data_IF_973529000210
#
_entry.id   IF_973529000210
#
_cell.length_a   1.000
_cell.length_b   1.000
_cell.length_c   1.000
_cell.angle_alpha   90.00
_cell.angle_beta   90.00
_cell.angle_gamma   90.00
#
_symmetry.space_group_name_H-M   'P 1'
#
loop_
_entity.id
_entity.type
_entity.pdbx_description
1 polymer ?
#
# COMPACT_ATOMS: atom_id res chain seq x y z
N UNK A 1 -15.66 -5.25 5.40
CA UNK A 1 -15.46 -6.30 4.46
C UNK A 1 -14.13 -6.46 5.46
N UNK A 2 -13.90 -7.37 6.51
CA UNK A 2 -13.10 -8.35 7.40
C UNK A 2 -11.51 -7.96 6.68
N UNK A 3 -10.49 -7.57 7.35
CA UNK A 3 -9.02 -7.81 7.03
C UNK A 3 -8.85 -8.89 7.46
N UNK A 4 -9.27 -10.10 6.72
CA UNK A 4 -8.47 -11.65 6.95
C UNK A 4 -7.14 -11.15 6.77
N UNK A 5 -6.58 -11.41 8.25
CA UNK A 5 -4.89 -11.26 7.86
C UNK A 5 -4.08 -12.41 7.25
N UNK A 6 -4.10 -12.14 5.63
CA UNK A 6 -3.59 -13.30 4.89
C UNK A 6 -2.18 -13.78 4.91
N UNK A 7 -2.41 -15.10 5.16
CA UNK A 7 -1.01 -15.03 5.33
C UNK A 7 -0.59 -16.33 4.37
N UNK A 8 0.62 -16.34 3.98
CA UNK A 8 1.30 -15.92 2.53
C UNK A 8 1.28 -17.69 2.02
N UNK A 9 0.55 -18.48 3.23
CA UNK A 9 0.90 -20.03 2.97
C UNK A 9 -0.75 -19.66 2.24
N UNK A 10 -1.83 -19.41 2.89
CA UNK A 10 -2.85 -19.35 2.29
C UNK A 10 -3.20 -18.92 0.60
N UNK A 11 -2.20 -18.37 -0.05
CA UNK A 11 -1.80 -17.84 -1.34
C UNK A 11 -1.29 -19.12 -2.09
N UNK A 12 -2.48 -18.88 -3.26
CA UNK A 12 -2.29 -19.96 -4.42
C UNK A 12 -2.09 -19.04 -5.60
N UNK A 13 -1.15 -18.97 -6.03
CA UNK A 13 -1.13 -18.01 -7.44
C UNK A 13 -0.35 -19.23 -8.77
N UNK A 14 -1.21 -20.00 -9.39
CA UNK A 14 -1.13 -20.54 -10.32
C UNK A 14 -1.33 -19.68 -11.95
N UNK A 15 -0.96 -19.97 -13.14
CA UNK A 15 -0.71 -19.74 -13.79
C UNK A 15 -2.76 -19.41 -14.85
N UNK A 16 -3.59 -19.98 -14.18
CA UNK A 16 -4.57 -20.35 -14.64
C UNK A 16 -5.66 -19.59 -13.18
N UNK A 17 -4.81 -19.01 -12.27
CA UNK A 17 -5.77 -18.42 -11.49
C UNK A 17 -6.16 -17.45 -11.28
N UNK A 18 -7.34 -16.53 -10.89
CA UNK A 18 -8.02 -15.02 -11.34
C UNK A 18 -7.57 -14.23 -10.73
N UNK A 19 -6.97 -14.58 -9.43
CA UNK A 19 -6.01 -13.40 -8.46
C UNK A 19 -4.67 -13.39 -9.26
N UNK A 20 -4.17 -12.13 -8.48
CA UNK A 20 -2.45 -12.27 -8.85
C UNK A 20 -2.58 -11.89 -6.91
N UNK A 21 -0.74 -12.05 -6.94
CA UNK A 21 -0.36 -11.59 -5.63
C UNK A 21 0.95 -10.30 -5.93
N UNK A 22 1.14 -9.55 -4.58
CA UNK A 22 2.55 -8.46 -4.95
C UNK A 22 3.07 -8.84 -3.89
N UNK A 23 4.40 -8.68 -3.63
CA UNK A 23 5.39 -8.68 -2.53
C UNK A 23 6.56 -7.43 -2.55
N UNK A 24 6.27 -7.34 -1.44
CA UNK A 24 7.64 -6.34 -0.85
C UNK A 24 7.97 -6.49 -0.02
N UNK A 25 9.22 -5.86 0.10
CA UNK A 25 10.26 -5.67 1.36
C UNK A 25 10.53 -4.76 2.04
N UNK A 26 10.19 -4.85 3.02
CA UNK A 26 10.05 -3.74 3.92
C UNK A 26 10.80 -4.13 5.21
N UNK A 27 11.39 -2.91 5.67
CA UNK A 27 12.19 -3.38 7.17
C UNK A 27 11.07 -3.46 8.67
N UNK A 28 11.45 -4.05 9.31
CA UNK A 28 10.44 -4.47 10.66
C UNK A 28 10.51 -2.95 11.52
N UNK A 29 9.41 -2.41 11.41
CA UNK A 29 9.44 -1.33 12.49
C UNK A 29 9.27 -1.57 13.91
N UNK A 30 9.16 -1.15 15.03
CA UNK A 30 8.73 -1.42 16.12
C UNK A 30 6.88 -1.08 15.83
N UNK A 31 6.37 -2.03 16.85
CA UNK A 31 4.72 -1.60 16.67
C UNK A 31 4.36 -0.68 17.94
N UNK A 32 4.12 0.39 18.09
CA UNK A 32 3.55 1.22 19.32
C UNK A 32 2.53 0.15 20.10
N UNK A 33 2.25 0.63 21.44
CA UNK A 33 1.98 -0.41 21.92
C UNK A 33 0.30 -0.95 21.79
N UNK A 34 -0.29 0.79 21.26
CA UNK A 34 -1.65 0.74 21.31
C UNK A 34 -2.23 0.40 20.16
N UNK A 35 -1.40 -0.27 18.77
CA UNK A 35 -1.94 -0.62 17.94
C UNK A 35 -1.41 -1.83 17.11
N UNK A 36 -1.70 -2.44 16.56
CA UNK A 36 -1.31 -3.99 15.81
C UNK A 36 -0.76 -3.75 14.92
N UNK A 37 -0.39 -2.63 14.17
CA UNK A 37 0.66 -3.23 12.75
C UNK A 37 1.94 -1.55 12.63
N UNK A 38 2.83 -1.67 12.72
CA UNK A 38 4.06 -0.50 13.06
C UNK A 38 3.33 1.01 11.94
N UNK A 39 3.27 0.24 10.74
CA UNK A 39 2.46 0.79 9.55
C UNK A 39 1.16 0.34 8.40
N UNK A 40 0.32 1.20 8.27
CA UNK A 40 -0.91 0.47 7.24
C UNK A 40 0.03 1.26 5.75
N UNK A 41 0.16 0.46 4.42
CA UNK A 41 -0.02 0.66 3.39
C UNK A 41 -0.71 1.07 2.67
N UNK A 42 -1.48 1.70 1.69
CA UNK A 42 -2.88 1.80 1.19
C UNK A 42 -2.40 1.15 -0.52
N UNK A 43 -2.77 0.93 -1.03
CA UNK A 43 -2.82 0.85 -2.58
C UNK A 43 -4.55 0.86 -3.20
N UNK A 44 -4.78 1.35 -4.09
CA UNK A 44 -6.45 1.22 -4.44
C UNK A 44 -5.87 1.24 -6.26
N UNK A 45 -7.18 0.50 -6.80
CA UNK A 45 -7.64 0.28 -8.17
C UNK A 45 -7.48 1.72 -8.59
N UNK A 46 -7.11 2.20 -9.80
CA UNK A 46 -6.54 3.20 -10.29
C UNK A 46 -6.91 3.07 -11.88
N UNK A 47 -7.48 4.27 -12.02
CA UNK A 47 -7.56 4.78 -13.87
C UNK A 47 -6.58 5.67 -14.43
N UNK A 48 -5.50 5.07 -14.89
CA UNK A 48 -4.59 5.96 -15.72
C UNK A 48 -5.28 7.19 -16.87
N UNK A 49 -6.03 6.47 -17.17
CA UNK A 49 -6.40 8.08 -17.99
C UNK A 49 -7.48 8.74 -17.64
N UNK A 50 -8.43 8.95 -16.27
CA UNK A 50 -8.59 9.50 -15.57
C UNK A 50 -8.31 10.30 -14.48
N UNK A 51 -7.01 9.73 -14.29
CA UNK A 51 -6.17 10.09 -12.72
C UNK A 51 -7.18 9.65 -11.91
N UNK A 52 -7.87 9.47 -11.44
CA UNK A 52 -8.36 8.43 -10.53
C UNK A 52 -8.29 7.11 -9.90
N UNK A 53 -8.52 7.25 -8.25
CA UNK A 53 -8.69 5.97 -8.02
C UNK A 53 -10.21 5.36 -8.20
N UNK A 54 -10.20 4.15 -8.20
CA UNK A 54 -11.68 3.57 -8.10
C UNK A 54 -12.23 2.86 -7.41
N UNK A 55 -13.52 3.30 -6.90
CA UNK A 55 -13.79 2.47 -6.24
C UNK A 55 -14.87 2.86 -5.33
N UNK A 56 -16.20 2.77 -4.60
CA UNK A 56 -16.26 3.84 -3.04
C UNK A 56 -15.78 3.39 -1.67
N UNK A 57 -15.44 4.94 -1.11
CA UNK A 57 -14.75 4.85 -0.11
C UNK A 57 -12.92 4.58 -0.75
N UNK A 58 -12.81 4.45 -1.71
CA UNK A 58 -11.67 4.92 -2.54
C UNK A 58 -10.73 2.73 -2.59
N UNK A 59 -12.03 2.01 -2.46
CA UNK A 59 -12.31 0.19 -2.34
C UNK A 59 -10.73 -0.01 -2.56
N UNK A 60 -9.67 -0.09 -1.83
CA UNK A 60 -8.17 -0.07 -1.51
C UNK A 60 -7.95 -1.28 -0.36
N UNK A 61 -7.01 -1.52 -0.96
CA UNK A 61 -6.38 -2.84 0.17
C UNK A 61 -4.92 -1.99 0.49
N UNK A 62 -5.16 -1.92 2.28
CA UNK A 62 -4.49 -1.57 3.29
C UNK A 62 -3.58 -3.08 3.75
N UNK A 63 -2.42 -3.23 3.74
CA UNK A 63 -1.17 -3.46 3.75
C UNK A 63 -0.54 -3.44 5.08
N UNK A 64 -1.15 -4.23 6.39
CA UNK A 64 -0.82 -3.95 7.91
C UNK A 64 0.55 -4.25 8.08
N UNK A 65 1.63 -4.38 7.96
CA UNK A 65 2.65 -4.12 8.70
C UNK A 65 2.78 -5.03 10.24
N UNK A 66 2.29 -5.93 10.11
CA UNK A 66 2.46 -6.67 11.60
C UNK A 66 3.37 -7.85 11.31
N UNK A 67 4.57 -7.58 12.93
CA UNK A 67 5.40 -8.51 12.58
C UNK A 67 5.32 -10.28 12.18
N UNK A 68 4.06 -10.76 12.80
CA UNK A 68 3.58 -12.20 12.07
C UNK A 68 2.87 -12.07 10.77
N UNK A 69 2.81 -11.46 9.86
CA UNK A 69 2.82 -11.05 8.54
C UNK A 69 4.31 -11.02 7.72
N UNK A 70 5.05 -10.82 8.38
CA UNK A 70 6.44 -10.40 7.52
C UNK A 70 7.22 -11.91 7.41
N UNK A 71 7.23 -12.11 6.23
CA UNK A 71 7.82 -13.75 5.90
C UNK A 71 9.49 -13.34 5.39
N UNK A 72 10.67 -13.62 6.50
CA UNK A 72 11.77 -13.76 5.69
C UNK A 72 11.97 -12.27 5.51
N UNK A 73 11.22 -10.83 5.52
CA UNK A 73 11.65 -9.64 5.29
C UNK A 73 10.64 -9.38 4.19
N UNK A 74 9.29 -10.21 3.83
CA UNK A 74 8.79 -9.84 2.84
C UNK A 74 7.39 -9.18 3.20
N UNK A 75 6.70 -8.88 3.09
CA UNK A 75 4.94 -8.67 3.02
C UNK A 75 4.42 -9.24 1.69
N UNK A 76 3.46 -10.07 1.41
CA UNK A 76 2.72 -10.80 0.87
C UNK A 76 1.07 -10.51 0.73
N UNK A 77 0.63 -10.11 -0.05
CA UNK A 77 -0.79 -9.94 -0.49
C UNK A 77 -1.40 -10.45 -2.05
N UNK A 78 -2.47 -11.30 -1.48
CA UNK A 78 -3.13 -11.23 -2.89
C UNK A 78 -4.19 -10.05 -3.28
N UNK A 79 -4.35 -9.79 -4.48
CA UNK A 79 -4.85 -8.56 -5.48
C UNK A 79 -6.36 -9.13 -6.56
N UNK A 80 -6.76 -8.98 -6.67
CA UNK A 80 -7.15 -9.00 -8.53
C UNK A 80 -6.40 -7.97 -9.18
N UNK A 81 -6.79 -9.13 -10.80
CA UNK A 81 -5.38 -8.43 -11.35
C UNK A 81 -6.32 -6.53 -11.64
N UNK A 82 -5.39 -6.06 -12.35
CA UNK A 82 -5.47 -4.65 -12.38
C UNK A 82 -4.05 -3.49 -11.76
N UNK A 83 -4.76 -1.96 -12.57
CA UNK A 83 -3.91 -1.44 -12.70
C UNK A 83 -4.25 -0.77 -11.06
N UNK A 84 -3.22 -0.48 -10.29
CA UNK A 84 -2.86 0.25 -9.20
C UNK A 84 -2.24 1.14 -8.54
N UNK A 85 -2.72 2.02 -7.65
CA UNK A 85 -1.55 3.43 -7.30
C UNK A 85 -1.42 3.42 -5.58
N UNK A 86 -0.14 3.86 -5.10
CA UNK A 86 -0.03 3.58 -4.40
C UNK A 86 -0.93 5.02 -3.37
N UNK A 87 -1.94 4.74 -2.16
CA UNK A 87 -2.80 6.04 -1.91
C UNK A 87 -1.82 6.74 -0.94
N UNK A 88 -1.90 6.01 -0.12
CA UNK A 88 -1.01 6.79 1.86
C UNK A 88 -0.91 5.24 2.45
N UNK A 89 -0.07 6.06 3.29
CA UNK A 89 1.07 5.26 4.33
C UNK A 89 0.19 5.79 5.78
N UNK A 90 -0.27 4.66 6.55
CA UNK A 90 -0.80 5.73 7.96
C UNK A 90 -0.08 4.94 8.69
N UNK A 91 -0.07 5.65 10.28
CA UNK A 91 0.59 4.89 11.60
C UNK A 91 -0.69 5.21 12.52
N UNK A 92 -1.26 4.72 13.80
CA UNK A 92 -1.34 4.21 14.87
C UNK A 92 -3.16 4.55 14.65
N UNK A 93 -3.06 4.50 13.09
CA UNK A 93 -5.15 4.65 12.47
C UNK A 93 -5.38 6.40 13.19
N UNK A 94 -4.29 7.25 13.07
CA UNK A 94 -4.65 8.37 13.72
C UNK A 94 -3.85 9.70 12.30
N UNK A 95 -2.72 9.20 11.36
CA UNK A 95 -1.90 9.92 10.77
C UNK A 95 -1.63 9.10 9.45
N UNK A 96 -1.86 9.45 8.22
CA UNK A 96 -1.63 9.49 7.35
C UNK A 96 -0.75 10.44 6.18
N UNK A 97 0.17 9.93 5.55
CA UNK A 97 0.78 10.93 4.13
C UNK A 97 0.24 10.17 3.25
N UNK A 98 -0.73 11.08 2.45
CA UNK A 98 -1.30 10.99 0.97
C UNK A 98 0.31 11.25 -0.21
N UNK A 99 0.48 10.33 -0.74
CA UNK A 99 0.83 9.95 -1.92
C UNK A 99 0.43 10.79 -2.99
N UNK A 100 -0.88 11.36 -3.06
CA UNK A 100 -1.49 12.12 -4.41
C UNK A 100 -0.42 13.12 -5.49
N UNK A 101 0.24 13.53 -4.80
CA UNK A 101 1.22 14.52 -6.04
C UNK A 101 2.10 14.39 -6.75
N UNK A 102 2.29 12.96 -6.13
CA UNK A 102 3.87 11.91 -6.72
C UNK A 102 3.79 10.80 -6.48
N UNK A 103 2.59 10.10 -6.60
CA UNK A 103 1.95 8.67 -6.26
C UNK A 103 3.20 7.44 -7.76
N UNK A 104 3.23 5.86 -7.46
CA UNK A 104 3.12 5.03 -8.50
C UNK A 104 2.17 3.98 -8.60
N UNK A 105 1.99 4.13 -9.77
CA UNK A 105 1.33 3.02 -10.18
C UNK A 105 1.67 1.68 -10.57
N UNK A 106 0.90 0.61 -10.80
CA UNK A 106 1.54 -0.66 -10.91
C UNK A 106 0.67 -1.61 -11.92
N UNK A 107 0.61 -2.78 -12.58
CA UNK A 107 -0.69 -3.34 -13.38
C UNK A 107 -0.50 -4.80 -12.94
N UNK A 108 -1.00 -5.67 -12.85
CA UNK A 108 -0.96 -6.69 -12.40
C UNK A 108 -1.83 -8.07 -13.30
N UNK A 109 -1.65 -8.74 -13.52
CA UNK A 109 -2.30 -9.84 -14.36
C UNK A 109 -2.67 -10.90 -13.68
N UNK A 110 -3.95 -11.28 -14.30
CA UNK A 110 -4.64 -12.90 -13.50
C UNK A 110 -3.24 -13.66 -13.79
N UNK A 111 -3.27 -14.70 -12.05
CA UNK A 111 -2.19 -15.45 -12.59
C UNK A 111 -0.46 -15.28 -12.32
N UNK A 112 -0.21 -13.84 -11.81
CA UNK A 112 1.04 -13.03 -11.66
C UNK A 112 1.09 -12.53 -9.92
N UNK A 113 2.18 -13.00 -10.27
CA UNK A 113 2.83 -12.74 -8.74
C UNK A 113 4.07 -11.45 -8.95
N UNK A 114 3.63 -10.31 -8.72
CA UNK A 114 4.84 -9.09 -9.17
C UNK A 114 5.57 -8.97 -7.67
N UNK A 115 6.91 -8.61 -7.71
CA UNK A 115 7.76 -8.10 -6.57
C UNK A 115 7.96 -6.54 -6.74
N UNK A 116 7.38 -5.74 -5.81
CA UNK A 116 7.19 -4.47 -6.02
C UNK A 116 8.79 -3.48 -5.40
N UNK A 117 9.51 -4.36 -4.81
CA UNK A 117 11.28 -3.86 -4.48
C UNK A 117 11.34 -3.44 -3.13
N UNK A 118 12.21 -2.92 -2.51
CA UNK A 118 12.48 -2.70 -1.19
C UNK A 118 11.49 -1.61 -0.44
N UNK A 119 10.73 -1.30 -0.04
CA UNK A 119 9.88 -0.14 0.37
C UNK A 119 10.38 0.68 1.55
N UNK A 120 11.13 1.19 1.38
CA UNK A 120 11.50 2.10 2.47
C UNK A 120 10.72 3.13 3.40
N UNK A 121 9.86 2.53 4.23
CA UNK A 121 9.08 2.29 5.12
C UNK A 121 9.31 3.63 6.11
N UNK A 122 10.36 3.24 6.57
CA UNK A 122 11.14 4.29 7.91
C UNK A 122 11.10 5.63 7.56
N UNK A 123 11.15 5.90 5.87
CA UNK A 123 11.47 7.21 5.46
C UNK A 123 10.18 8.01 5.29
N UNK A 124 9.18 7.08 5.00
CA UNK A 124 7.49 7.59 5.23
C UNK A 124 7.32 7.96 6.47
N UNK A 125 7.58 6.76 7.23
CA UNK A 125 7.07 6.65 9.01
C UNK A 125 8.27 8.07 9.41
N UNK A 126 9.20 8.33 9.26
CA UNK A 126 9.39 9.39 10.41
C UNK A 126 8.90 10.38 9.29
N UNK A 127 8.77 10.73 8.25
CA UNK A 127 8.08 12.12 7.21
C UNK A 127 6.85 12.28 8.20
N UNK A 128 6.21 11.05 8.07
CA UNK A 128 4.60 11.27 8.71
C UNK A 128 4.52 11.63 10.52
N UNK A 129 5.70 11.39 11.25
CA UNK A 129 5.74 11.60 12.79
C UNK A 129 6.34 13.26 12.69
N UNK A 130 7.57 13.19 11.66
CA UNK A 130 7.63 15.27 11.68
C UNK A 130 6.53 15.73 11.62
N UNK A 131 6.05 15.38 10.51
CA UNK A 131 4.66 16.40 10.05
C UNK A 131 3.75 16.67 11.10
N UNK A 132 3.13 15.29 11.72
CA UNK A 132 2.44 15.25 13.11
C UNK A 132 3.21 16.47 13.84
N UNK A 133 4.21 16.19 14.36
CA UNK A 133 5.10 16.94 15.34
C UNK A 133 4.58 18.64 15.05
N UNK A 134 5.66 18.90 13.44
CA UNK A 134 5.71 20.38 13.39
C UNK A 134 4.23 21.04 13.15
N UNK A 135 3.30 20.36 12.78
CA UNK A 135 1.87 20.71 12.32
C UNK A 135 1.37 21.10 13.64
N UNK A 136 1.74 20.17 14.68
CA UNK A 136 1.05 20.22 16.38
C UNK A 136 -0.43 19.03 16.20
N UNK A 137 -0.42 18.39 15.34
CA UNK A 137 -1.38 17.54 14.98
C UNK A 137 -0.61 16.28 15.69
N UNK A 138 -0.39 16.21 16.59
CA UNK A 138 -0.24 14.92 17.83
C UNK A 138 -1.23 14.31 18.53
N UNK A 139 -2.84 14.91 18.23
CA UNK A 139 -3.83 14.11 18.86
C UNK A 139 -5.00 14.34 17.05
N UNK A 140 -5.41 12.97 17.18
CA UNK A 140 -6.82 12.53 16.48
C UNK A 140 -7.74 13.03 17.33
N UNK A 141 -8.75 14.19 16.78
CA UNK A 141 -10.38 14.54 17.53
C UNK A 141 -11.52 13.54 16.70
N UNK A 142 -12.33 12.78 17.21
CA UNK A 142 -13.44 12.39 16.85
C UNK A 142 -13.28 11.01 15.98
N UNK A 143 -11.44 10.03 15.78
CA UNK A 143 -11.33 9.10 15.63
C UNK A 143 -11.15 9.53 14.22
N UNK A 144 -11.52 10.48 13.46
CA UNK A 144 -10.63 10.94 11.95
C UNK A 144 -9.08 11.14 11.98
N UNK A 145 -8.57 10.45 10.78
CA UNK A 145 -7.29 10.10 10.44
C UNK A 145 -6.98 11.43 9.76
N UNK A 146 -6.02 12.22 10.65
CA UNK A 146 -5.21 13.39 10.22
C UNK A 146 -4.35 13.20 8.85
N UNK A 147 -5.07 13.89 8.03
CA UNK A 147 -3.70 13.73 6.25
C UNK A 147 -3.37 14.89 6.29
N UNK A 148 -1.62 14.29 5.85
CA UNK A 148 -0.78 14.98 4.75
C UNK A 148 -0.94 15.01 4.02
N UNK A 149 -0.82 16.17 3.40
CA UNK A 149 -0.99 16.29 1.16
C UNK A 149 0.43 17.05 1.00
N UNK A 150 0.25 17.17 -0.36
CA UNK A 150 0.85 18.02 -1.25
C UNK A 150 2.36 18.74 -0.97
N UNK A 151 2.72 17.93 0.10
CA UNK A 151 4.77 18.02 0.45
C UNK A 151 5.10 16.77 0.92
N UNK A 152 4.72 15.59 0.34
CA UNK A 152 4.40 14.21 0.64
C UNK A 152 5.37 14.13 -0.45
N UNK A 153 6.51 13.35 0.69
CA UNK A 153 7.19 12.39 -0.60
C UNK A 153 7.01 11.41 -1.33
N UNK A 154 7.17 11.05 -2.93
CA UNK A 154 6.70 9.95 -3.58
C UNK A 154 6.97 8.67 -2.49
N UNK A 155 6.41 7.39 -2.82
CA UNK A 155 6.35 6.23 -2.50
C UNK A 155 7.91 5.48 -2.91
N UNK A 156 8.30 5.14 -2.00
CA UNK A 156 9.78 5.06 -2.31
C UNK A 156 10.22 3.61 -2.37
N UNK A 157 10.43 2.90 -3.65
CA UNK A 157 10.88 1.63 -3.87
C UNK A 157 12.21 1.76 -4.30
N UNK A 158 12.86 0.64 -3.81
CA UNK A 158 14.16 0.29 -4.25
C UNK A 158 14.33 0.20 -6.01
N UNK A 159 14.84 -0.08 -6.91
CA UNK A 159 14.72 -0.93 -8.10
C UNK A 159 15.34 -2.14 -7.88
N UNK A 160 14.45 -3.33 -8.74
CA UNK A 160 14.60 -4.62 -8.37
C UNK A 160 15.70 -5.29 -9.18
N UNK A 161 16.22 -5.83 -8.29
CA UNK A 161 17.39 -6.57 -9.35
C UNK A 161 17.41 -8.12 -9.42
N UNK A 162 17.87 -8.69 -10.68
CA UNK A 162 18.17 -10.36 -10.56
C UNK A 162 17.88 -10.87 -8.97
N UNK A 163 19.27 -10.64 -8.26
CA UNK A 163 19.10 -11.40 -7.27
C UNK A 163 17.94 -11.14 -5.93
N UNK A 164 17.72 -10.11 -6.19
CA UNK A 164 15.60 -9.86 -5.54
C UNK A 164 14.68 -10.99 -5.88
N UNK A 165 14.88 -11.19 -7.48
CA UNK A 165 14.38 -11.89 -7.77
C UNK A 165 14.29 -13.25 -7.28
N UNK A 166 15.52 -13.97 -7.48
CA UNK A 166 16.08 -15.42 -7.10
C UNK A 166 15.61 -15.23 -5.35
N UNK A 167 16.30 -14.16 -4.24
CA UNK A 167 15.46 -14.30 -3.15
C UNK A 167 13.89 -14.36 -2.92
N UNK A 168 13.21 -13.43 -3.59
CA UNK A 168 11.86 -13.43 -3.08
C UNK A 168 11.49 -14.92 -4.00
N UNK A 169 12.08 -15.43 -4.89
CA UNK A 169 11.60 -16.94 -5.70
C UNK A 169 11.75 -18.27 -4.22
N UNK A 170 12.93 -17.88 -3.87
CA UNK A 170 13.49 -18.77 -2.42
C UNK A 170 12.19 -18.55 -1.20
N UNK A 171 11.91 -17.37 -1.01
CA UNK A 171 10.74 -17.18 0.00
C UNK A 171 9.26 -17.71 -0.58
N UNK A 172 9.44 -17.77 -1.44
CA UNK A 172 7.77 -18.34 -2.30
C UNK A 172 8.04 -19.42 -1.75
N UNK A 173 8.93 -20.86 -2.47
CA UNK A 173 8.84 -21.51 -2.55
C UNK A 173 8.88 -22.54 -1.30
N UNK A 174 9.42 -21.82 0.35
CA UNK A 174 9.33 -22.14 1.34
C UNK A 174 7.78 -21.59 1.97
N UNK A 175 7.01 -20.44 2.02
CA UNK A 175 6.16 -19.52 2.69
C UNK A 175 4.93 -19.61 1.65
N UNK A 176 4.68 -19.94 0.18
CA UNK A 176 3.65 -19.72 -0.81
C UNK A 176 3.88 -20.97 -1.61
N UNK A 177 3.30 -22.62 -0.88
CA UNK A 177 3.74 -23.85 -1.20
C UNK A 177 2.37 -24.22 -2.05
N UNK A 178 1.53 -23.27 -2.62
CA UNK A 178 0.41 -23.64 -3.20
C UNK A 178 1.01 -22.79 -4.25
N UNK A 179 1.41 -21.57 -4.63
CA UNK A 179 1.75 -20.59 -5.86
C UNK A 179 2.98 -21.17 -6.78
N UNK A 180 2.90 -21.64 -7.93
CA UNK A 180 3.13 -22.39 -8.75
C UNK A 180 4.07 -21.28 -9.86
N UNK A 181 3.50 -19.91 -9.62
CA UNK A 181 4.45 -19.05 -11.02
C UNK A 181 5.84 -18.34 -9.84
N UNK A 182 6.67 -17.86 -11.22
CA UNK A 182 7.66 -17.23 -10.77
C UNK A 182 7.45 -15.92 -10.35
N UNK A 183 7.63 -15.23 -9.38
CA UNK A 183 7.60 -13.78 -8.79
C UNK A 183 8.49 -12.64 -10.36
N UNK A 184 7.81 -11.79 -11.20
CA UNK A 184 8.18 -10.23 -12.10
C UNK A 184 8.61 -9.55 -11.39
N UNK A 185 9.92 -9.07 -11.77
CA UNK A 185 9.42 -7.21 -11.41
C UNK A 185 8.61 -6.61 -11.91
N UNK A 186 8.71 -5.62 -10.96
CA UNK A 186 7.29 -4.73 -11.28
C UNK A 186 8.11 -3.48 -11.92
N UNK A 187 7.08 -2.88 -12.90
CA UNK A 187 7.22 -1.58 -14.00
C UNK A 187 6.41 -0.34 -13.28
N UNK A 188 6.77 0.02 -12.93
CA UNK A 188 6.33 1.91 -11.92
C UNK A 188 6.29 2.89 -13.09
N UNK A 189 4.72 3.37 -13.11
CA UNK A 189 4.91 4.75 -13.63
C UNK A 189 4.75 5.62 -12.98
N UNK A 190 4.83 7.00 -13.16
CA UNK A 190 4.37 8.23 -12.47
C UNK A 190 2.85 7.97 -12.17
N UNK A 191 1.88 8.37 -11.38
CA UNK A 191 0.79 8.60 -11.30
C UNK A 191 0.18 9.91 -10.39
N UNK A 192 -0.43 10.47 -10.41
CA UNK A 192 -1.36 11.56 -9.45
C UNK A 192 -2.74 11.57 -9.19
N UNK A 193 -3.44 11.86 -8.22
CA UNK A 193 -4.67 11.49 -8.27
C UNK A 193 -4.96 12.62 -7.29
N UNK A 194 -6.94 13.11 -7.55
CA UNK A 194 -7.32 13.88 -6.95
C UNK A 194 -7.05 13.31 -5.16
N UNK A 195 -7.50 15.01 -3.92
CA UNK A 195 -7.93 14.18 -3.12
C UNK A 195 -9.52 14.72 -2.82
N UNK A 196 -10.26 14.02 -1.86
CA UNK A 196 -11.78 13.99 -1.76
C UNK A 196 -11.47 14.20 -0.42
N UNK A 197 -12.97 14.47 0.25
CA UNK A 197 -13.83 14.73 1.07
C UNK A 197 -14.25 13.68 2.07
N UNK A 198 -14.24 13.72 3.42
CA UNK A 198 -14.69 12.58 4.09
C UNK A 198 -16.72 12.15 4.30
N UNK A 199 -16.87 11.34 4.33
CA UNK A 199 -18.52 10.89 4.45
C UNK A 199 -19.39 12.44 4.45
N UNK A 200 -18.70 13.46 5.60
CA UNK A 200 -19.83 14.40 5.77
C UNK A 200 -19.25 16.21 4.63
N UNK A 201 -18.41 15.67 4.08
CA UNK A 201 -17.74 16.91 3.45
C UNK A 201 -16.93 17.72 4.25
N UNK A 202 -16.43 16.98 5.52
CA UNK A 202 -16.01 18.30 6.29
C UNK A 202 -14.36 18.35 6.41
N UNK A 203 -13.90 17.16 6.06
CA UNK A 203 -12.49 16.86 6.24
C UNK A 203 -11.92 16.64 4.48
N UNK A 204 -10.42 17.19 4.18
CA UNK A 204 -9.97 16.62 2.98
C UNK A 204 -9.25 15.02 3.36
N UNK A 205 -9.55 14.28 2.67
CA UNK A 205 -8.98 12.39 2.91
C UNK A 205 -8.51 12.20 1.43
N UNK A 206 -7.45 11.60 1.81
CA UNK A 206 -6.44 10.89 0.55
C UNK A 206 -7.29 10.21 0.11
N UNK A 207 -7.93 10.00 -1.23
CA UNK A 207 -8.93 9.39 -1.99
C UNK A 207 -10.52 9.18 -1.89
N UNK A 208 -10.53 10.82 -0.89
CA UNK A 208 -12.06 10.72 -0.66
C UNK A 208 -13.36 10.34 -1.39
N UNK A 209 -14.76 11.44 -1.42
CA UNK A 209 -15.70 11.28 -1.85
C UNK A 209 -15.58 12.42 -3.06
N UNK A 210 -15.09 12.40 -4.41
CA UNK A 210 -15.40 13.01 -5.35
C UNK A 210 -17.09 13.19 -5.84
N UNK A 211 -17.30 14.89 -4.80
CA UNK A 211 -18.43 15.13 -5.84
C UNK A 211 -17.86 15.51 -7.17
N UNK A 212 -18.57 15.15 -7.99
CA UNK A 212 -18.72 15.76 -9.74
C UNK A 212 -19.45 17.54 -9.64
N UNK A 213 -17.92 18.46 -9.41
CA UNK A 213 -18.15 19.68 -9.69
C UNK A 213 -16.37 20.58 -9.69
N UNK A 214 -15.61 19.64 -8.69
CA UNK A 214 -14.39 19.93 -8.75
C UNK A 214 -13.19 19.94 -10.18
N UNK A 215 -13.53 20.56 -11.46
CA UNK A 215 -12.26 20.78 -11.89
C UNK A 215 -11.13 21.89 -11.51
#
# INVERSE_FOLDING_TARGET
MTNAEQRAEKIAITPESKMAAIIFKSPQLPVPPTVQSAYRLHIAPYDPAEGVMKGLFGAGRSIAAKPKLLYDGYYVSDVEPGTYVFGSLSRQDYWAVCFNGGSRQFTVRAGEVLYLGDFDARKHVTELERLAITSGRITSRNSEAVHFFDTVAPPAFAPVSEDDLVAVAAMMKVRMPNTSVAPKAVTFADAKFGTGSDLFGLNRVCGGYYRKGAR
#
